data_IF_384133097502
#
_entry.id   IF_384133097502
#
_cell.length_a   1.000
_cell.length_b   1.000
_cell.length_c   1.000
_cell.angle_alpha   90.00
_cell.angle_beta   90.00
_cell.angle_gamma   90.00
#
_symmetry.space_group_name_H-M   'P 1'
#
loop_
_entity.id
_entity.type
_entity.pdbx_description
1 polymer ?
#
# COMPACT_ATOMS: atom_id res chain seq x y z
N UNK A 1 -33.22 42.24 30.84
CA UNK A 1 -32.49 42.79 30.26
C UNK A 1 -32.30 41.97 29.31
N UNK A 2 -32.80 41.34 27.98
CA UNK A 2 -32.66 40.43 27.16
C UNK A 2 -31.79 41.02 25.62
N UNK A 3 -30.58 40.96 25.87
CA UNK A 3 -29.83 40.91 25.10
C UNK A 3 -30.08 40.32 23.29
N UNK A 4 -30.62 41.10 22.95
CA UNK A 4 -30.80 40.97 21.38
C UNK A 4 -29.22 40.34 20.82
N UNK A 5 -29.43 38.87 20.62
CA UNK A 5 -28.00 38.43 19.60
C UNK A 5 -28.48 39.26 18.27
N UNK A 6 -27.50 39.54 17.61
CA UNK A 6 -27.06 39.96 16.11
C UNK A 6 -27.75 38.50 15.25
N UNK A 7 -28.96 38.57 14.43
CA UNK A 7 -28.71 37.84 13.84
C UNK A 7 -27.27 37.20 13.01
N UNK A 8 -26.43 37.97 13.08
CA UNK A 8 -25.10 37.73 12.38
C UNK A 8 -24.10 36.94 13.21
N UNK A 9 -24.60 36.99 14.56
CA UNK A 9 -23.82 36.03 15.65
C UNK A 9 -24.46 35.04 16.25
N UNK A 10 -25.85 34.25 15.82
CA UNK A 10 -26.47 33.67 15.35
C UNK A 10 -26.20 32.64 14.40
N UNK A 11 -26.19 33.25 13.33
CA UNK A 11 -25.36 32.30 11.78
C UNK A 11 -24.14 32.11 12.08
N UNK A 12 -23.25 32.82 12.68
CA UNK A 12 -21.72 32.50 12.59
C UNK A 12 -21.46 31.49 13.38
N UNK A 13 -22.51 31.23 14.77
CA UNK A 13 -22.60 29.95 15.73
C UNK A 13 -22.99 28.84 15.18
N UNK A 14 -24.17 29.05 14.47
CA UNK A 14 -24.34 27.80 13.88
C UNK A 14 -23.78 27.03 12.50
N UNK A 15 -22.63 27.88 12.04
CA UNK A 15 -22.03 27.95 10.95
C UNK A 15 -20.82 27.45 11.83
N UNK A 16 -20.00 27.47 12.55
CA UNK A 16 -19.10 27.34 13.37
C UNK A 16 -19.34 25.67 13.91
N UNK A 17 -20.52 25.67 14.75
CA UNK A 17 -20.89 24.33 15.11
C UNK A 17 -21.08 23.45 14.01
N UNK A 18 -21.42 23.88 12.58
CA UNK A 18 -21.73 22.89 11.55
C UNK A 18 -20.28 22.09 11.65
N UNK A 19 -19.13 23.15 11.49
CA UNK A 19 -18.24 22.79 10.88
C UNK A 19 -17.50 21.99 11.89
N UNK A 20 -18.08 22.18 13.18
CA UNK A 20 -17.24 21.49 14.63
C UNK A 20 -17.79 19.62 14.13
N UNK A 21 -19.12 19.87 13.63
CA UNK A 21 -19.19 18.43 13.83
C UNK A 21 -18.60 17.58 12.27
N UNK A 22 -18.88 18.36 11.41
CA UNK A 22 -18.22 17.57 10.19
C UNK A 22 -16.63 17.06 10.07
N UNK A 23 -15.84 17.80 11.13
CA UNK A 23 -14.69 17.81 11.94
C UNK A 23 -14.67 16.41 12.57
N UNK A 24 -15.88 16.48 13.38
CA UNK A 24 -15.85 15.13 14.43
C UNK A 24 -16.33 14.19 13.67
N UNK A 25 -17.02 14.40 12.89
CA UNK A 25 -17.64 13.21 11.82
C UNK A 25 -16.62 12.31 10.76
N UNK A 26 -15.65 13.30 10.55
CA UNK A 26 -14.70 13.26 9.45
C UNK A 26 -13.48 12.17 10.64
N UNK A 27 -12.89 12.63 11.61
CA UNK A 27 -12.24 12.03 12.75
C UNK A 27 -12.82 10.64 13.01
N UNK A 28 -14.20 10.43 13.21
CA UNK A 28 -14.91 9.22 13.68
C UNK A 28 -14.72 8.51 12.33
N UNK A 29 -15.07 8.60 11.38
CA UNK A 29 -15.04 7.95 9.86
C UNK A 29 -13.13 7.09 9.63
N UNK A 30 -12.02 8.50 10.21
CA UNK A 30 -11.04 8.05 10.08
C UNK A 30 -10.32 6.60 10.98
N UNK A 31 -11.31 7.33 12.34
CA UNK A 31 -10.44 6.40 13.64
C UNK A 31 -11.28 4.60 13.43
N UNK A 32 -12.33 4.86 13.37
CA UNK A 32 -13.24 3.58 12.65
C UNK A 32 -12.75 2.84 11.50
N UNK A 33 -12.09 3.10 10.49
CA UNK A 33 -11.28 2.29 9.95
C UNK A 33 -10.35 1.24 10.13
N UNK A 34 -11.09 -0.31 10.04
CA UNK A 34 -10.09 -0.99 10.23
C UNK A 34 -8.71 -1.17 9.80
N UNK A 35 -7.97 -1.18 10.80
CA UNK A 35 -6.36 -1.08 10.45
C UNK A 35 -6.27 -2.40 9.63
N UNK A 36 -5.03 -2.26 8.54
CA UNK A 36 -4.59 -3.33 7.60
C UNK A 36 -4.55 -4.64 8.61
N UNK A 37 -5.09 -5.40 7.77
CA UNK A 37 -5.37 -6.96 8.75
C UNK A 37 -3.77 -7.18 8.44
N UNK A 38 -3.22 -7.57 9.27
CA UNK A 38 -1.70 -7.89 9.32
C UNK A 38 -1.77 -9.56 8.55
N UNK A 39 -1.71 -10.17 7.18
CA UNK A 39 -1.60 -11.78 7.13
C UNK A 39 -0.60 -12.16 7.95
N UNK A 40 -0.77 -13.68 7.93
CA UNK A 40 0.29 -14.61 8.67
C UNK A 40 1.71 -14.59 8.51
N UNK A 41 2.61 -14.69 8.98
CA UNK A 41 4.00 -14.79 8.33
C UNK A 41 4.06 -16.13 7.31
N UNK A 42 3.51 -16.67 7.75
CA UNK A 42 3.54 -18.35 6.81
C UNK A 42 2.90 -18.00 6.17
N UNK A 43 1.77 -17.19 5.38
CA UNK A 43 1.01 -17.23 3.99
C UNK A 43 1.81 -16.30 3.27
N UNK A 44 1.24 -16.90 2.24
CA UNK A 44 1.53 -16.03 0.77
C UNK A 44 1.30 -14.44 0.67
N UNK A 45 0.15 -14.05 1.22
CA UNK A 45 -0.20 -12.72 1.55
C UNK A 45 0.60 -11.83 2.40
N UNK A 46 1.31 -13.15 3.46
CA UNK A 46 1.90 -12.24 4.62
C UNK A 46 3.32 -11.98 4.46
N UNK A 47 4.10 -12.92 3.45
CA UNK A 47 4.97 -12.69 2.73
C UNK A 47 5.21 -11.41 1.91
N UNK A 48 4.10 -11.05 0.76
CA UNK A 48 4.39 -9.96 0.10
C UNK A 48 4.17 -8.58 0.87
N UNK A 49 3.29 -8.75 1.96
CA UNK A 49 2.90 -7.79 2.89
C UNK A 49 4.91 -7.09 3.26
N UNK A 50 4.82 -7.90 3.93
CA UNK A 50 6.36 -7.85 4.50
C UNK A 50 7.44 -7.29 3.35
N UNK A 51 7.03 -7.85 2.42
CA UNK A 51 8.11 -7.47 1.25
C UNK A 51 7.50 -6.31 0.92
N UNK A 52 6.88 -5.92 0.95
CA UNK A 52 6.38 -4.30 0.46
C UNK A 52 6.92 -3.45 1.89
N UNK A 53 6.03 -3.80 2.99
CA UNK A 53 6.94 -3.10 4.17
C UNK A 53 8.70 -2.51 4.35
N UNK A 54 8.82 -3.79 3.63
CA UNK A 54 10.77 -3.58 3.77
C UNK A 54 11.26 -2.37 2.64
N UNK A 55 9.90 -2.76 1.04
CA UNK A 55 10.17 -1.78 -0.09
C UNK A 55 10.06 -0.25 0.47
N UNK A 56 8.77 0.20 0.98
CA UNK A 56 8.70 1.20 1.43
C UNK A 56 9.48 1.85 2.45
N UNK A 57 10.43 1.24 3.30
CA UNK A 57 11.15 1.35 4.55
C UNK A 57 12.80 1.58 3.82
N UNK A 58 13.03 1.13 2.57
CA UNK A 58 14.26 1.18 1.36
C UNK A 58 15.23 0.13 2.03
N UNK A 59 14.68 -0.97 3.38
CA UNK A 59 15.37 -1.94 3.56
C UNK A 59 15.67 -3.27 2.66
N UNK A 60 16.66 -3.21 1.99
CA UNK A 60 16.98 -4.10 0.57
C UNK A 60 17.17 -5.18 1.46
N UNK A 61 18.48 -5.50 2.93
CA UNK A 61 18.33 -6.76 2.64
C UNK A 61 17.26 -7.37 3.57
N UNK A 62 16.10 -7.13 3.97
CA UNK A 62 15.07 -7.05 4.57
C UNK A 62 14.09 -8.00 3.38
N UNK A 63 13.94 -6.65 2.10
CA UNK A 63 13.65 -7.48 0.64
C UNK A 63 14.10 -8.64 0.22
N UNK A 64 15.09 -9.38 -0.06
CA UNK A 64 16.15 -10.35 -0.48
C UNK A 64 16.04 -11.85 0.72
N UNK A 65 15.33 -10.96 1.70
CA UNK A 65 14.82 -12.53 2.66
C UNK A 65 13.58 -13.12 2.53
N UNK A 66 12.77 -12.01 1.87
CA UNK A 66 11.50 -12.60 1.17
C UNK A 66 11.68 -13.10 -0.32
N UNK A 67 12.89 -13.22 -1.09
CA UNK A 67 12.73 -13.88 -2.63
C UNK A 67 13.83 -14.78 -2.73
N UNK A 68 13.52 -15.80 -4.01
CA UNK A 68 14.34 -16.76 -3.90
C UNK A 68 15.57 -16.68 -4.03
N UNK A 69 16.49 -17.64 -3.44
CA UNK A 69 17.75 -17.25 -3.31
C UNK A 69 18.50 -17.63 -4.95
N UNK A 70 19.36 -16.48 -5.19
CA UNK A 70 20.20 -16.06 -6.64
C UNK A 70 20.98 -15.36 -6.46
N UNK A 71 21.67 -14.68 -7.28
CA UNK A 71 22.38 -13.67 -7.68
C UNK A 71 22.07 -12.41 -6.88
N UNK A 72 23.16 -11.32 -6.69
CA UNK A 72 23.35 -10.42 -6.35
C UNK A 72 21.84 -9.62 -6.58
N UNK A 73 20.89 -8.74 -6.13
CA UNK A 73 19.63 -8.27 -6.66
C UNK A 73 19.67 -6.77 -5.98
N UNK A 74 19.47 -5.62 -6.72
CA UNK A 74 18.98 -4.50 -6.62
C UNK A 74 17.27 -4.04 -7.15
N UNK A 75 17.43 -2.80 -6.62
CA UNK A 75 15.92 -2.44 -7.41
C UNK A 75 16.39 -2.15 -8.85
N UNK A 76 15.21 -2.80 -9.28
CA UNK A 76 14.72 -2.75 -10.92
C UNK A 76 14.64 -1.47 -11.15
N UNK A 77 14.04 -0.73 -11.21
CA UNK A 77 13.88 0.98 -10.64
C UNK A 77 14.71 1.36 -9.94
N UNK A 78 16.03 1.91 -10.35
CA UNK A 78 16.19 2.77 -9.04
C UNK A 78 16.17 4.34 -8.75
N UNK A 79 15.38 4.46 -9.97
CA UNK A 79 14.55 6.01 -9.58
C UNK A 79 13.77 6.31 -8.14
N UNK A 80 13.52 7.22 -7.70
CA UNK A 80 13.07 7.08 -5.78
C UNK A 80 11.45 7.41 -6.42
N UNK A 81 10.89 6.54 -6.61
CA UNK A 81 9.05 5.77 -6.27
C UNK A 81 8.83 6.09 -4.70
N UNK A 82 10.26 5.92 -4.31
CA UNK A 82 10.64 5.87 -2.55
C UNK A 82 9.76 7.33 -2.33
N UNK A 83 9.66 8.21 -3.61
CA UNK A 83 8.75 9.45 -2.99
C UNK A 83 7.80 9.54 -2.58
N UNK A 84 7.23 8.74 -3.65
CA UNK A 84 5.33 8.95 -3.46
C UNK A 84 5.17 7.39 -2.92
N UNK A 85 3.72 7.83 -1.54
CA UNK A 85 3.78 6.59 -1.04
C UNK A 85 2.51 5.99 -1.98
N UNK A 86 3.46 4.49 -2.28
CA UNK A 86 2.89 3.55 -2.96
C UNK A 86 1.79 3.35 -2.03
N UNK A 87 0.31 3.58 -2.61
CA UNK A 87 -0.51 2.44 -2.03
C UNK A 87 -1.05 1.04 -2.93
N UNK A 88 -0.85 0.24 -1.89
CA UNK A 88 -0.84 -1.29 -2.16
C UNK A 88 -2.20 -2.42 -1.72
N UNK A 89 -2.82 -2.34 -2.69
CA UNK A 89 -3.90 -3.56 -2.59
C UNK A 89 -4.03 -4.33 -2.49
N UNK A 90 -4.03 -5.60 -1.81
CA UNK A 90 -4.23 -6.90 -1.94
C UNK A 90 -5.71 -7.35 -2.40
N UNK A 91 -6.01 -7.87 -4.14
CA UNK A 91 -7.04 -8.41 -4.46
C UNK A 91 -7.71 -9.41 -3.98
N UNK A 92 -6.80 -10.65 -4.50
CA UNK A 92 -6.86 -11.81 -4.39
C UNK A 92 -5.29 -12.71 -4.11
N UNK A 93 -5.83 -13.85 -3.71
CA UNK A 93 -4.76 -14.78 -3.99
C UNK A 93 -5.15 -16.22 -4.59
N UNK A 94 -4.21 -17.00 -5.05
CA UNK A 94 -4.63 -18.46 -5.18
C UNK A 94 -3.42 -19.40 -4.69
N UNK A 95 -3.82 -20.04 -3.57
CA UNK A 95 -2.85 -20.64 -2.99
C UNK A 95 -3.21 -22.59 -3.33
N UNK A 96 -1.73 -22.93 -3.67
CA UNK A 96 -1.54 -24.22 -3.85
C UNK A 96 -1.00 -24.84 -3.05
N UNK A 97 -0.43 -26.47 -3.13
CA UNK A 97 0.72 -27.02 -2.69
C UNK A 97 2.09 -26.49 -2.06
N UNK A 98 2.43 -26.06 -3.34
CA UNK A 98 3.77 -25.72 -3.89
C UNK A 98 4.01 -24.60 -3.99
N UNK A 99 2.79 -23.15 -4.87
CA UNK A 99 2.85 -22.24 -5.59
C UNK A 99 1.98 -21.83 -4.89
N UNK A 100 2.14 -19.91 -5.09
CA UNK A 100 0.86 -19.44 -4.70
C UNK A 100 0.72 -18.10 -5.61
N UNK A 101 -0.02 -17.30 -6.24
CA UNK A 101 -0.27 -16.43 -7.15
C UNK A 101 -1.30 -14.88 -5.83
N UNK A 102 -0.43 -14.07 -5.83
CA UNK A 102 -1.40 -12.91 -5.13
C UNK A 102 -1.08 -11.75 -5.75
N UNK A 103 -2.53 -11.53 -6.05
CA UNK A 103 -3.20 -10.39 -7.34
C UNK A 103 -3.01 -8.93 -6.50
N UNK A 104 -2.26 -8.04 -6.77
CA UNK A 104 -2.20 -6.30 -5.90
C UNK A 104 -2.78 -5.58 -6.68
N UNK A 105 -3.19 -4.29 -6.29
CA UNK A 105 -3.10 -3.33 -7.25
C UNK A 105 -2.52 -2.08 -6.59
N UNK A 106 -1.81 -1.32 -7.72
CA UNK A 106 -1.03 -0.30 -7.23
C UNK A 106 -2.12 0.69 -7.56
N UNK A 107 -1.92 1.72 -6.59
CA UNK A 107 -2.25 3.19 -6.71
C UNK A 107 -1.29 4.13 -6.61
N UNK A 108 -0.92 5.14 -7.76
CA UNK A 108 0.29 6.44 -7.33
C UNK A 108 -0.71 7.47 -6.97
N UNK A 109 0.16 8.26 -5.59
CA UNK A 109 -0.43 9.17 -4.97
C UNK A 109 -1.14 10.32 -5.84
N UNK A 110 -0.51 10.32 -7.02
CA UNK A 110 -1.12 12.07 -7.71
C UNK A 110 -2.40 11.73 -8.12
N UNK A 111 -3.26 10.99 -8.34
CA UNK A 111 -4.38 10.62 -8.62
C UNK A 111 -5.66 11.41 -7.34
N UNK A 112 -4.97 11.06 -6.48
CA UNK A 112 -6.36 11.64 -5.20
C UNK A 112 -7.12 12.67 -5.20
N UNK A 113 -6.48 13.67 -6.23
CA UNK A 113 -7.32 15.32 -6.31
C UNK A 113 -7.93 15.47 -7.55
N UNK A 114 -7.48 14.22 -8.38
CA UNK A 114 -8.83 14.37 -9.66
C UNK A 114 -10.13 13.81 -9.89
N UNK A 115 -11.51 14.19 -9.84
CA UNK A 115 -12.52 13.82 -10.21
C UNK A 115 -12.51 12.57 -11.05
N UNK A 116 -11.52 11.91 -12.05
CA UNK A 116 -11.66 11.04 -12.77
C UNK A 116 -10.94 9.74 -11.65
N UNK A 117 -11.53 8.75 -12.26
CA UNK A 117 -11.25 7.26 -11.50
C UNK A 117 -9.92 6.74 -12.59
N UNK A 118 -8.97 6.43 -11.44
CA UNK A 118 -7.98 5.37 -12.58
C UNK A 118 -7.45 4.85 -13.39
N UNK A 119 -6.91 6.66 -13.72
CA UNK A 119 -5.62 6.89 -14.70
C UNK A 119 -4.11 6.60 -14.14
N UNK A 120 -4.05 5.98 -12.64
CA UNK A 120 -2.54 5.67 -12.20
C UNK A 120 -3.07 4.66 -11.52
N UNK A 121 -3.89 3.68 -11.47
CA UNK A 121 -3.62 2.83 -10.49
C UNK A 121 -3.61 1.38 -11.84
N UNK A 122 -2.83 0.21 -11.51
CA UNK A 122 -2.52 -0.71 -12.38
C UNK A 122 -2.47 -2.40 -11.22
N UNK A 123 -3.05 -3.36 -12.38
CA UNK A 123 -3.32 -4.54 -11.48
C UNK A 123 -1.49 -5.65 -11.53
N UNK A 124 -1.23 -6.14 -10.99
CA UNK A 124 0.03 -7.04 -11.30
C UNK A 124 0.04 -8.10 -10.17
N UNK A 125 0.55 -8.83 -10.15
CA UNK A 125 1.04 -10.60 -9.28
C UNK A 125 1.80 -10.62 -8.95
N UNK A 126 2.89 -11.22 -7.64
CA UNK A 126 3.51 -12.02 -7.41
C UNK A 126 3.39 -13.36 -7.16
N UNK A 127 4.29 -13.82 -7.85
CA UNK A 127 4.65 -15.71 -8.15
C UNK A 127 5.31 -15.83 -6.70
N UNK A 128 4.85 -16.81 -5.88
CA UNK A 128 5.80 -17.50 -4.56
C UNK A 128 5.76 -18.69 -4.70
N UNK A 129 6.66 -19.34 -4.35
CA UNK A 129 7.20 -20.77 -4.64
C UNK A 129 7.03 -21.22 -2.33
N UNK A 130 6.90 -22.53 -2.48
CA UNK A 130 7.24 -23.05 -1.37
C UNK A 130 8.52 -23.74 -1.20
N UNK A 131 9.28 -23.40 -0.90
CA UNK A 131 10.98 -24.27 -0.24
C UNK A 131 11.12 -24.40 1.02
N UNK A 132 10.92 -25.52 1.49
CA UNK A 132 11.40 -26.17 2.77
C UNK A 132 10.51 -25.80 3.64
N UNK A 133 9.26 -25.47 3.24
CA UNK A 133 8.39 -25.19 4.04
C UNK A 133 7.70 -23.56 3.88
N UNK A 134 8.61 -23.06 3.73
CA UNK A 134 8.38 -21.41 3.96
C UNK A 134 8.40 -20.63 2.58
N UNK A 135 7.42 -19.84 2.28
CA UNK A 135 6.93 -19.11 0.69
C UNK A 135 8.45 -17.89 0.92
N UNK A 136 8.79 -17.74 -0.31
CA UNK A 136 9.98 -17.19 -1.16
C UNK A 136 8.75 -16.88 -2.50
N UNK A 137 9.03 -15.66 -3.12
CA UNK A 137 8.59 -15.07 -3.85
C UNK A 137 9.88 -15.37 -5.39
N UNK A 138 9.42 -15.94 -5.77
CA UNK A 138 9.71 -15.88 -7.09
C UNK A 138 9.64 -15.08 -8.26
N UNK A 139 8.76 -14.38 -8.31
CA UNK A 139 8.28 -13.25 -9.81
C UNK A 139 7.82 -11.90 -8.88
N UNK A 140 8.06 -10.69 -8.90
CA UNK A 140 7.17 -9.66 -8.24
C UNK A 140 6.97 -8.59 -10.01
N UNK A 141 6.12 -7.64 -9.45
CA UNK A 141 5.88 -6.65 -9.99
C UNK A 141 6.99 -5.65 -10.32
N UNK A 142 7.75 -5.38 -12.19
CA UNK A 142 8.92 -4.72 -11.91
C UNK A 142 9.28 -3.18 -11.03
N UNK A 143 8.42 -2.44 -10.91
CA UNK A 143 7.84 -1.18 -9.95
C UNK A 143 8.39 -1.33 -8.30
N UNK A 144 8.21 -2.59 -7.82
CA UNK A 144 8.75 -2.94 -6.64
C UNK A 144 9.53 -3.73 -6.95
N UNK A 145 10.54 -3.92 -7.59
CA UNK A 145 10.97 -5.73 -8.29
C UNK A 145 12.39 -5.33 -7.65
N UNK A 146 13.20 -6.73 -7.29
CA UNK A 146 14.43 -7.11 -7.31
C UNK A 146 15.09 -7.76 -8.90
N UNK A 147 16.39 -6.79 -9.00
CA UNK A 147 16.36 -7.35 -10.53
C UNK A 147 18.01 -7.45 -10.72
N UNK A 148 18.57 -8.56 -10.79
CA UNK A 148 19.66 -9.27 -11.22
C UNK A 148 20.68 -8.25 -12.27
N UNK A 149 21.68 -8.04 -12.65
CA UNK A 149 22.65 -7.06 -13.68
C UNK A 149 22.15 -7.37 -15.37
N UNK A 150 21.94 -8.96 -14.83
CA UNK A 150 21.46 -9.19 -16.32
C UNK A 150 20.18 -8.85 -16.73
N UNK A 151 19.33 -8.81 -16.08
CA UNK A 151 17.90 -8.43 -16.37
C UNK A 151 17.77 -6.70 -16.23
N UNK A 152 19.18 -5.89 -15.88
CA UNK A 152 19.26 -4.31 -16.14
C UNK A 152 20.17 -4.17 -17.33
N UNK A 153 20.42 -5.49 -18.02
CA UNK A 153 21.18 -5.21 -18.87
C UNK A 153 22.72 -4.57 -18.87
N UNK A 154 23.60 -4.93 -18.03
CA UNK A 154 24.92 -4.30 -17.31
C UNK A 154 25.53 -6.08 -17.89
#
# INVERSE_FOLDING_TARGET
MTSKFSAARVVLLALAAVIVALVIAALLVVSLRPAPQAHAENTPEGVVQRYLMAFEAGDLPAMQGYVMEGESRTLCNPEPYATQPLDVQLLSSTVGTASATVHTRFDSGDARFLPWPDLSSYEDAFELRKVNGTWLIDRMPWQVGLCTAEEMGY
#
